data_IF_280155532976
#
_entry.id   IF_280155532976
#
_cell.length_a   1.000
_cell.length_b   1.000
_cell.length_c   1.000
_cell.angle_alpha   90.00
_cell.angle_beta   90.00
_cell.angle_gamma   90.00
#
_symmetry.space_group_name_H-M   'P 1'
#
loop_
_entity.id
_entity.type
_entity.pdbx_description
1 polymer ?
#
# COMPACT_ATOMS: atom_id res chain seq x y z
N UNK A 1 29.56 6.73 -4.24
CA UNK A 1 28.79 6.13 -3.92
C UNK A 1 27.27 6.04 -3.45
N UNK A 2 26.46 6.10 -4.72
CA UNK A 2 24.95 6.68 -4.11
C UNK A 2 24.18 6.61 -3.93
N UNK A 3 23.99 5.60 -2.79
CA UNK A 3 23.82 4.40 -1.48
C UNK A 3 22.09 4.46 -2.00
N UNK A 4 21.44 4.38 -3.06
CA UNK A 4 20.22 3.89 -3.04
C UNK A 4 20.23 2.01 -2.54
N UNK A 5 20.55 2.15 -1.01
CA UNK A 5 20.54 0.94 -0.72
C UNK A 5 19.00 0.21 -0.76
N UNK A 6 17.84 0.07 -1.75
CA UNK A 6 17.27 -0.78 -0.94
C UNK A 6 16.75 -1.97 -0.40
N UNK A 7 16.42 -1.34 0.70
CA UNK A 7 16.29 -2.50 1.93
C UNK A 7 14.87 -3.55 1.68
N UNK A 8 14.50 -4.96 1.49
CA UNK A 8 13.46 -5.28 1.38
C UNK A 8 12.67 -5.53 2.22
N UNK A 9 13.20 -5.63 3.66
CA UNK A 9 12.29 -5.12 4.64
C UNK A 9 11.45 -3.91 4.78
N UNK A 10 12.38 -2.90 4.50
CA UNK A 10 11.77 -1.71 4.53
C UNK A 10 11.07 -1.74 3.80
N UNK A 11 10.92 -1.95 2.54
CA UNK A 11 9.89 -2.08 1.24
C UNK A 11 8.37 -2.74 1.82
N UNK A 12 8.76 -3.81 2.50
CA UNK A 12 7.29 -5.07 2.88
C UNK A 12 6.95 -4.24 3.80
N UNK A 13 7.89 -3.49 4.96
CA UNK A 13 6.67 -2.92 6.47
C UNK A 13 6.26 -1.66 5.31
N UNK A 14 6.71 -1.20 4.83
CA UNK A 14 5.97 0.06 4.12
C UNK A 14 4.76 -0.59 3.38
N UNK A 15 5.17 -1.55 2.83
CA UNK A 15 3.99 -1.89 1.85
C UNK A 15 2.21 -2.62 3.31
N UNK A 16 2.53 -2.99 3.72
CA UNK A 16 2.14 -3.73 5.09
C UNK A 16 0.88 -2.52 5.55
N UNK A 17 1.97 -1.60 5.59
CA UNK A 17 1.49 -0.66 6.33
C UNK A 17 0.05 0.23 5.68
N UNK A 18 0.35 0.34 4.50
CA UNK A 18 -0.60 1.06 3.78
C UNK A 18 -1.59 0.10 3.04
N UNK A 19 -1.47 -0.97 2.89
CA UNK A 19 -2.40 -2.65 3.09
C UNK A 19 -3.13 -2.68 4.21
N UNK A 20 -2.64 -2.45 4.98
CA UNK A 20 -3.60 -2.24 6.40
C UNK A 20 -4.47 -0.83 6.84
N UNK A 21 -4.19 0.41 6.43
CA UNK A 21 -4.43 1.56 6.59
C UNK A 21 -5.60 1.47 5.43
N UNK A 22 -5.36 0.62 4.15
CA UNK A 22 -6.56 0.35 3.57
C UNK A 22 -8.02 -0.23 3.88
N UNK A 23 -7.11 -1.86 4.51
CA UNK A 23 -8.23 -2.38 5.44
C UNK A 23 -9.07 -1.71 6.70
N UNK A 24 -8.05 -0.77 7.05
CA UNK A 24 -9.03 -0.37 8.28
C UNK A 24 -9.83 0.90 7.81
N UNK A 25 -9.59 1.45 6.81
CA UNK A 25 -10.46 2.48 6.10
C UNK A 25 -11.94 2.11 5.50
N UNK A 26 -11.46 0.58 5.07
CA UNK A 26 -12.56 -0.05 4.38
C UNK A 26 -13.75 -0.76 5.39
N UNK A 27 -13.02 -0.89 6.52
CA UNK A 27 -14.17 -1.33 7.47
C UNK A 27 -14.67 0.12 8.34
N UNK A 28 -14.46 1.15 7.81
CA UNK A 28 -15.16 2.77 8.44
C UNK A 28 -15.84 2.59 7.41
N UNK A 29 -17.02 1.85 7.38
CA UNK A 29 -18.43 2.41 6.78
C UNK A 29 -18.77 3.66 7.55
N UNK A 30 -18.96 4.19 8.50
CA UNK A 30 -19.25 5.72 9.78
C UNK A 30 -19.30 6.65 8.79
N UNK A 31 -18.88 7.13 8.21
CA UNK A 31 -19.16 8.28 7.17
C UNK A 31 -20.47 8.65 6.97
N UNK A 32 -21.28 7.30 6.77
CA UNK A 32 -22.87 7.26 6.40
C UNK A 32 -23.72 7.45 7.96
N UNK A 33 -23.04 7.69 8.80
CA UNK A 33 -23.66 8.25 10.16
C UNK A 33 -23.56 9.27 11.41
N UNK A 34 -24.47 10.29 10.48
CA UNK A 34 -24.65 11.33 11.67
C UNK A 34 -25.76 12.13 11.38
N UNK A 35 -26.07 11.99 9.93
CA UNK A 35 -27.59 12.97 9.53
C UNK A 35 -28.29 11.69 8.65
N UNK A 36 -29.14 12.21 9.43
CA UNK A 36 -30.53 11.08 8.38
C UNK A 36 -31.13 12.37 8.26
N UNK A 37 -31.50 12.72 6.82
CA UNK A 37 -32.11 13.21 6.16
C UNK A 37 -33.58 13.67 6.35
N UNK A 38 -34.30 12.58 7.12
CA UNK A 38 -35.79 11.91 7.75
C UNK A 38 -35.86 12.75 8.51
N UNK A 39 -34.94 12.85 9.22
CA UNK A 39 -34.88 13.38 10.86
C UNK A 39 -35.27 15.40 10.81
N UNK A 40 -34.72 15.40 9.50
CA UNK A 40 -33.97 17.00 9.96
C UNK A 40 -35.30 17.85 8.77
N UNK A 41 -36.19 16.80 7.92
CA UNK A 41 -37.13 17.46 7.11
C UNK A 41 -37.03 18.96 6.00
N UNK A 42 -35.60 18.79 5.88
CA UNK A 42 -35.67 20.04 4.70
C UNK A 42 -35.39 18.85 3.74
N UNK A 43 -35.99 19.41 2.54
CA UNK A 43 -35.51 18.84 1.32
C UNK A 43 -34.16 18.98 0.49
N UNK A 44 -33.58 20.41 0.88
CA UNK A 44 -32.35 21.33 0.35
C UNK A 44 -31.64 20.16 1.21
N UNK A 45 -31.59 20.09 2.42
CA UNK A 45 -30.48 19.41 3.18
C UNK A 45 -30.38 18.51 3.07
N UNK A 46 -31.27 17.36 2.32
CA UNK A 46 -31.84 16.03 2.53
C UNK A 46 -30.54 16.05 1.09
N UNK A 47 -30.52 17.02 0.16
CA UNK A 47 -29.94 16.43 -1.29
C UNK A 47 -28.44 17.01 -1.01
N UNK A 48 -28.40 17.85 -0.43
CA UNK A 48 -26.77 18.23 0.26
C UNK A 48 -26.10 17.00 0.88
N UNK A 49 -26.78 16.70 1.55
CA UNK A 49 -26.33 15.24 2.68
C UNK A 49 -25.95 14.35 1.68
N UNK A 50 -26.66 13.80 0.80
CA UNK A 50 -26.63 12.94 -0.26
C UNK A 50 -25.38 13.20 -1.17
N UNK A 51 -25.04 14.45 -1.62
CA UNK A 51 -24.10 14.47 -2.48
C UNK A 51 -22.65 14.58 -1.61
N UNK A 52 -22.88 15.17 -0.45
CA UNK A 52 -21.83 14.92 0.51
C UNK A 52 -21.01 13.32 0.81
N UNK A 53 -22.31 12.27 0.91
CA UNK A 53 -22.16 11.36 0.98
C UNK A 53 -21.26 10.43 -0.50
N UNK A 54 -22.13 10.85 -1.34
CA UNK A 54 -21.79 10.30 -2.85
C UNK A 54 -20.14 10.98 -2.96
N UNK A 55 -20.14 12.34 -2.81
CA UNK A 55 -18.14 12.60 -2.82
C UNK A 55 -17.85 12.01 -1.88
N UNK A 56 -17.58 11.83 -0.80
CA UNK A 56 -17.25 11.11 0.01
C UNK A 56 -17.36 9.74 -0.02
N UNK A 57 -17.89 8.62 -0.28
CA UNK A 57 -17.80 7.43 -0.91
C UNK A 57 -16.62 7.58 -2.20
N UNK A 58 -16.75 8.43 -2.97
CA UNK A 58 -16.25 8.39 -4.72
C UNK A 58 -14.49 8.69 -3.61
N UNK A 59 -14.68 9.27 -2.51
CA UNK A 59 -13.16 9.85 -2.41
C UNK A 59 -12.37 8.75 -1.38
N UNK A 60 -13.11 8.01 -0.96
CA UNK A 60 -13.03 6.82 0.41
C UNK A 60 -12.67 5.38 -1.01
N UNK A 61 -13.18 5.30 -2.36
CA UNK A 61 -12.91 3.93 -3.09
C UNK A 61 -11.36 4.34 -3.35
N UNK A 62 -11.38 5.95 -3.99
CA UNK A 62 -10.17 6.19 -4.63
C UNK A 62 -8.58 5.95 -3.99
N UNK A 63 -9.25 6.31 -2.61
CA UNK A 63 -7.64 6.44 -1.55
C UNK A 63 -7.61 4.98 -0.94
N UNK A 64 -8.50 4.00 -1.14
CA UNK A 64 -8.29 2.27 -1.06
C UNK A 64 -7.84 2.13 -1.98
N UNK A 65 -7.48 2.24 -3.42
CA UNK A 65 -7.11 1.76 -4.52
C UNK A 65 -6.20 2.43 -4.49
N UNK A 66 -5.44 3.43 -4.48
CA UNK A 66 -4.71 3.70 -4.83
C UNK A 66 -3.22 3.21 -3.41
N UNK A 67 -3.97 3.03 -2.23
CA UNK A 67 -3.43 2.53 -1.43
C UNK A 67 -2.74 1.00 -1.31
N UNK A 68 -4.01 0.41 -2.00
CA UNK A 68 -3.55 -1.12 -2.20
C UNK A 68 -2.20 -1.24 -3.74
N UNK A 69 -2.76 -0.26 -4.45
CA UNK A 69 -1.83 -0.36 -5.44
C UNK A 69 -0.09 -0.05 -5.51
N UNK A 70 -0.19 0.83 -4.51
CA UNK A 70 1.26 1.25 -4.06
C UNK A 70 1.44 0.46 -2.85
N UNK A 71 0.80 -0.47 -2.04
CA UNK A 71 1.45 -1.22 -1.29
C UNK A 71 2.11 -2.33 -2.09
N UNK A 72 1.18 -3.04 -3.03
CA UNK A 72 1.59 -4.19 -4.20
C UNK A 72 2.41 -3.67 -4.82
N UNK A 73 3.00 -2.28 -5.36
CA UNK A 73 4.01 -2.07 -6.17
C UNK A 73 5.34 -2.34 -5.34
N UNK A 74 5.37 -2.64 -3.89
CA UNK A 74 6.29 -2.02 -2.97
C UNK A 74 6.52 -3.52 -2.30
N UNK A 75 5.40 -4.41 -2.37
CA UNK A 75 5.80 -6.05 -2.03
C UNK A 75 6.49 -6.57 -3.18
N UNK A 76 6.65 -5.96 -4.79
CA UNK A 76 6.82 -6.33 -5.81
C UNK A 76 8.29 -6.17 -5.72
N UNK A 77 8.36 -4.76 -5.26
CA UNK A 77 10.09 -4.47 -5.32
C UNK A 77 10.27 -4.57 -4.90
N UNK A 78 9.97 -5.17 -2.90
CA UNK A 78 10.68 -5.75 -2.06
C UNK A 78 11.08 -7.43 -2.39
N UNK A 79 10.52 -8.05 -3.21
CA UNK A 79 10.52 -9.50 -3.71
C UNK A 79 11.65 -9.70 -4.88
N UNK A 80 11.87 -8.58 -5.68
CA UNK A 80 12.79 -8.26 -6.60
C UNK A 80 13.99 -7.77 -6.42
N UNK A 81 14.35 -7.29 -5.04
CA UNK A 81 16.01 -6.67 -4.64
C UNK A 81 15.97 -7.78 -3.52
N UNK A 82 14.97 -8.90 -3.18
CA UNK A 82 15.86 -9.56 -1.99
C UNK A 82 15.98 -11.09 -2.94
N UNK A 83 15.42 -10.70 -4.74
CA UNK A 83 15.88 -12.20 -5.27
C UNK A 83 17.50 -11.55 -5.84
N UNK A 84 17.77 -10.76 -6.30
CA UNK A 84 18.42 -9.90 -6.41
C UNK A 84 19.62 -10.05 -5.28
N UNK A 85 19.55 -9.95 -4.58
CA UNK A 85 20.55 -9.93 -3.58
C UNK A 85 20.97 -11.64 -3.35
N UNK A 86 20.22 -12.60 -3.60
CA UNK A 86 20.42 -13.92 -3.30
C UNK A 86 20.91 -14.27 -4.49
N UNK A 87 21.16 -14.04 -5.77
CA UNK A 87 21.39 -13.80 -7.02
C UNK A 87 22.90 -13.59 -7.01
N UNK A 88 23.26 -11.94 -6.29
CA UNK A 88 24.30 -11.43 -5.80
C UNK A 88 25.71 -12.64 -5.14
N UNK A 89 24.85 -13.33 -3.79
CA UNK A 89 25.13 -13.88 -3.27
C UNK A 89 26.28 -14.98 -3.58
N UNK A 90 24.60 -16.00 -4.55
CA UNK A 90 25.26 -17.11 -5.16
C UNK A 90 26.36 -17.02 -5.75
N UNK A 91 26.47 -15.90 -6.84
CA UNK A 91 27.35 -15.73 -7.29
C UNK A 91 28.82 -15.48 -6.93
N UNK A 92 28.71 -14.98 -6.05
CA UNK A 92 29.79 -14.41 -5.17
C UNK A 92 30.21 -15.69 -4.44
N UNK A 93 29.61 -16.10 -4.36
CA UNK A 93 29.81 -18.06 -3.10
C UNK A 93 30.59 -19.11 -4.63
N UNK A 94 30.09 -18.70 -5.85
CA UNK A 94 30.76 -19.11 -7.08
C UNK A 94 31.96 -19.03 -7.03
N UNK A 95 32.64 -17.47 -7.23
CA UNK A 95 33.39 -16.88 -7.56
C UNK A 95 34.91 -17.53 -6.35
N UNK A 96 34.55 -17.08 -5.17
CA UNK A 96 35.09 -17.53 -4.05
C UNK A 96 35.59 -18.92 -4.09
N UNK A 97 34.66 -19.82 -4.85
CA UNK A 97 35.35 -21.29 -4.46
C UNK A 97 36.45 -21.45 -5.80
N UNK A 98 35.73 -20.66 -7.33
CA UNK A 98 36.33 -21.24 -7.65
C UNK A 98 38.01 -20.55 -7.96
N UNK A 99 37.93 -19.67 -6.99
CA UNK A 99 39.80 -19.13 -6.75
C UNK A 99 40.32 -19.96 -5.66
N UNK A 100 39.52 -20.91 -4.86
CA UNK A 100 39.87 -21.54 -3.98
C UNK A 100 40.89 -23.10 -4.54
N UNK A 101 39.70 -23.25 -5.66
CA UNK A 101 40.53 -24.13 -5.92
C UNK A 101 41.60 -23.94 -7.22
N UNK A 102 42.19 -22.82 -7.57
CA UNK A 102 42.79 -22.28 -8.35
C UNK A 102 44.05 -21.88 -7.91
N UNK A 103 44.43 -22.01 -6.54
CA UNK A 103 45.41 -21.97 -5.69
C UNK A 103 46.11 -23.06 -5.21
#
# INVERSE_FOLDING_TARGET
MNGFEADPELLRTAASRLLAAARESAGRAALRYSARPELIGDVLLTAALEDLQRASVAAVVTCLADARELGGRLETSARRYAEYQEEVRDRLERIARDTHVAS
#
